data_IF_598389095328
#
_entry.id   IF_598389095328
#
_cell.length_a   1.000
_cell.length_b   1.000
_cell.length_c   1.000
_cell.angle_alpha   90.00
_cell.angle_beta   90.00
_cell.angle_gamma   90.00
#
_symmetry.space_group_name_H-M   'P 1'
#
loop_
_entity.id
_entity.type
_entity.pdbx_description
1 polymer ?
#
# COMPACT_ATOMS: atom_id res chain seq x y z
N UNK A 1 17.18 -1.47 -7.31
CA UNK A 1 16.79 -0.16 -7.20
C UNK A 1 15.92 0.07 -5.97
N UNK A 2 15.92 1.08 -5.13
CA UNK A 2 14.76 1.28 -3.81
C UNK A 2 14.70 2.44 -3.58
N UNK A 3 13.63 2.67 -3.79
CA UNK A 3 12.51 3.63 -3.39
C UNK A 3 13.18 4.20 -1.76
N UNK A 4 13.20 5.40 -1.64
CA UNK A 4 13.38 6.12 -0.02
C UNK A 4 12.35 6.81 -0.30
N UNK A 5 11.61 6.63 0.42
CA UNK A 5 10.65 7.67 1.24
C UNK A 5 10.93 8.90 2.06
N UNK A 6 10.24 10.25 1.83
CA UNK A 6 10.49 10.98 3.08
C UNK A 6 9.14 12.22 3.25
N UNK A 7 8.55 11.09 4.11
CA UNK A 7 7.35 12.03 4.22
C UNK A 7 6.99 13.02 4.66
N UNK A 8 7.74 13.34 5.44
CA UNK A 8 7.57 14.90 6.37
C UNK A 8 8.76 15.94 5.17
N UNK A 9 9.34 15.52 4.15
CA UNK A 9 10.01 16.58 3.39
C UNK A 9 9.28 17.44 2.94
N UNK A 10 9.68 18.73 3.12
CA UNK A 10 9.40 19.98 2.85
C UNK A 10 10.01 20.03 1.47
N UNK A 11 9.88 19.44 0.36
CA UNK A 11 10.18 19.63 -0.97
C UNK A 11 9.79 20.70 -1.75
N UNK A 12 8.74 21.25 -1.68
CA UNK A 12 8.04 22.31 -2.43
C UNK A 12 7.57 23.26 -1.12
N UNK A 13 7.72 23.43 0.24
CA UNK A 13 7.60 24.35 0.73
C UNK A 13 6.25 24.50 1.56
N UNK A 14 5.47 23.05 1.40
CA UNK A 14 4.16 22.62 1.86
C UNK A 14 3.71 21.35 2.54
N UNK A 15 5.08 20.91 3.26
CA UNK A 15 5.54 19.66 3.88
C UNK A 15 5.13 18.83 3.25
N UNK A 16 4.80 18.21 2.28
CA UNK A 16 3.63 17.73 1.69
C UNK A 16 4.10 16.12 1.60
N UNK A 17 5.41 16.18 1.53
CA UNK A 17 6.22 14.46 1.66
C UNK A 17 6.80 14.63 0.41
N UNK A 18 7.57 13.26 0.19
CA UNK A 18 8.56 12.88 -1.20
C UNK A 18 8.82 11.89 -1.09
N UNK A 19 9.36 11.32 -2.42
CA UNK A 19 10.56 10.03 -2.32
C UNK A 19 10.90 10.02 -3.03
N UNK A 20 12.03 9.60 -2.61
CA UNK A 20 13.53 9.42 -3.71
C UNK A 20 13.98 7.80 -4.63
N UNK A 21 14.20 8.37 -5.79
CA UNK A 21 14.93 6.77 -6.69
C UNK A 21 15.81 7.20 -6.89
N UNK A 22 16.06 5.94 -5.96
CA UNK A 22 17.98 5.83 -5.86
C UNK A 22 18.22 3.84 -6.84
N UNK A 23 19.49 4.23 -7.64
CA UNK A 23 19.81 3.16 -7.79
C UNK A 23 20.79 2.21 -6.88
N UNK A 24 20.41 0.94 -6.76
CA UNK A 24 20.91 -0.53 -5.95
C UNK A 24 22.42 -0.35 -6.80
N UNK A 25 22.35 -0.12 -7.90
CA UNK A 25 23.58 -0.73 -8.35
C UNK A 25 24.73 0.38 -8.00
N UNK A 26 24.65 2.14 -8.18
CA UNK A 26 25.52 3.21 -8.23
C UNK A 26 25.02 4.20 -7.38
N UNK A 27 23.91 4.28 -6.60
CA UNK A 27 23.36 5.02 -5.24
C UNK A 27 23.03 6.52 -5.54
N UNK A 28 23.07 6.02 -7.24
CA UNK A 28 22.99 7.80 -7.87
C UNK A 28 20.97 7.65 -7.58
N UNK A 29 20.89 9.15 -7.81
CA UNK A 29 19.71 9.13 -7.81
C UNK A 29 18.72 9.63 -9.08
N UNK A 30 18.20 8.57 -9.48
CA UNK A 30 17.01 7.98 -10.89
C UNK A 30 15.97 9.50 -10.96
N UNK A 31 15.15 9.95 -11.58
CA UNK A 31 14.42 10.65 -12.02
C UNK A 31 15.26 11.47 -12.37
N UNK A 32 16.42 11.84 -13.18
CA UNK A 32 17.25 12.69 -13.31
C UNK A 32 17.73 13.47 -12.23
N UNK A 33 17.46 12.87 -11.04
CA UNK A 33 18.31 13.41 -10.11
C UNK A 33 16.95 13.49 -8.95
N UNK A 34 15.63 13.88 -9.51
CA UNK A 34 14.97 15.07 -8.87
C UNK A 34 13.88 14.35 -7.99
N UNK A 35 13.68 14.51 -6.72
CA UNK A 35 12.29 13.89 -5.84
C UNK A 35 10.71 14.20 -6.45
N UNK A 36 10.36 13.43 -6.50
CA UNK A 36 9.03 13.29 -6.47
C UNK A 36 8.05 13.82 -4.90
N UNK A 37 7.54 15.10 -5.18
CA UNK A 37 7.19 15.91 -3.52
C UNK A 37 5.31 15.38 -3.67
N UNK A 38 4.90 15.53 -2.75
CA UNK A 38 3.18 15.41 -2.93
C UNK A 38 3.04 16.63 -3.11
N UNK A 39 1.62 16.48 -3.52
CA UNK A 39 0.63 18.07 -4.19
C UNK A 39 -0.25 18.89 -3.32
N UNK A 40 -0.03 18.84 -1.64
CA UNK A 40 -0.95 19.05 -0.53
C UNK A 40 -0.34 19.13 0.70
N UNK A 41 -0.72 20.58 1.37
CA UNK A 41 -0.61 21.01 2.28
C UNK A 41 -0.31 19.41 3.23
N UNK A 42 0.91 18.95 3.78
CA UNK A 42 1.12 17.64 5.24
C UNK A 42 0.12 16.65 4.47
N UNK A 43 0.18 16.30 3.41
CA UNK A 43 -0.62 15.30 2.86
C UNK A 43 1.05 14.17 3.41
N UNK A 44 1.76 14.32 3.34
CA UNK A 44 2.78 13.39 3.69
C UNK A 44 2.54 12.20 2.83
N UNK A 45 3.05 12.45 1.57
CA UNK A 45 3.60 11.28 0.82
C UNK A 45 4.77 11.22 0.77
N UNK A 46 4.40 9.24 0.79
CA UNK A 46 5.27 9.26 1.17
C UNK A 46 5.82 8.08 2.48
N UNK A 47 4.07 8.16 2.78
CA UNK A 47 3.87 7.62 4.46
C UNK A 47 3.93 6.49 4.33
N UNK A 48 3.32 5.58 2.95
CA UNK A 48 3.49 4.56 2.85
C UNK A 48 3.91 3.91 1.07
N UNK A 49 4.61 2.78 0.81
CA UNK A 49 4.85 2.79 -0.28
C UNK A 49 4.77 0.76 -0.13
N UNK A 50 3.91 0.43 -1.75
CA UNK A 50 4.15 -1.06 -2.45
C UNK A 50 4.70 -1.13 -3.34
N UNK A 51 5.59 -1.98 -3.80
CA UNK A 51 5.93 -2.36 -5.17
C UNK A 51 4.65 -3.73 -6.63
N UNK A 52 4.25 -2.52 -7.58
CA UNK A 52 3.68 -3.39 -8.72
C UNK A 52 4.13 -4.36 -9.15
N UNK A 53 5.45 -4.09 -9.46
CA UNK A 53 5.92 -4.88 -10.00
C UNK A 53 6.49 -4.65 -11.45
N UNK A 54 6.90 -4.80 -12.47
CA UNK A 54 6.81 -4.99 -13.93
C UNK A 54 6.02 -5.36 -14.80
N UNK A 55 4.79 -4.25 -15.57
CA UNK A 55 3.86 -5.22 -16.72
C UNK A 55 4.71 -6.43 -17.32
N UNK A 56 4.43 -7.21 -17.79
CA UNK A 56 5.05 -8.23 -18.56
C UNK A 56 3.92 -8.32 -19.86
N UNK A 57 4.73 -8.83 -20.78
CA UNK A 57 3.57 -8.64 -22.21
C UNK A 57 3.17 -10.07 -22.49
N UNK A 58 1.68 -9.90 -22.35
CA UNK A 58 1.45 -11.28 -22.31
C UNK A 58 1.72 -12.20 -23.59
N UNK A 59 2.27 -13.45 -23.60
CA UNK A 59 2.55 -14.43 -24.56
C UNK A 59 3.96 -14.14 -24.45
N UNK A 60 4.85 -13.39 -24.43
CA UNK A 60 6.04 -13.28 -24.38
C UNK A 60 6.97 -13.50 -23.38
N UNK A 61 6.07 -13.00 -22.23
CA UNK A 61 6.48 -13.00 -20.41
C UNK A 61 7.86 -12.28 -19.97
N UNK A 62 7.92 -10.57 -21.53
CA UNK A 62 9.48 -10.05 -20.89
C UNK A 62 8.87 -8.59 -20.70
N UNK A 63 9.29 -8.45 -19.47
CA UNK A 63 9.22 -7.12 -19.66
C UNK A 63 8.77 -6.18 -19.86
N UNK A 64 8.35 -4.84 -19.47
CA UNK A 64 8.04 -3.88 -20.88
C UNK A 64 9.08 -2.76 -19.63
N UNK A 65 10.00 -3.06 -18.83
CA UNK A 65 11.13 -2.27 -18.44
C UNK A 65 10.32 -0.97 -17.45
N UNK A 66 9.33 -1.04 -17.19
CA UNK A 66 8.66 -0.27 -16.83
C UNK A 66 8.13 -0.58 -15.39
N UNK A 67 8.15 -0.23 -14.10
CA UNK A 67 8.21 -0.16 -12.93
C UNK A 67 6.81 0.62 -12.64
N UNK A 68 6.01 -0.16 -11.90
CA UNK A 68 4.80 0.44 -11.51
C UNK A 68 5.10 0.34 -9.71
N UNK A 69 4.87 1.41 -8.72
CA UNK A 69 4.92 1.31 -7.50
C UNK A 69 3.65 2.15 -6.85
N UNK A 70 2.99 1.99 -6.13
CA UNK A 70 1.87 3.31 -5.00
C UNK A 70 2.53 3.69 -4.11
N UNK A 71 2.43 4.74 -3.65
CA UNK A 71 2.85 6.03 -2.51
C UNK A 71 1.86 6.22 -1.90
N UNK A 72 1.38 6.02 -0.50
CA UNK A 72 0.27 6.88 0.37
C UNK A 72 0.46 8.34 1.01
N UNK A 73 -0.41 9.07 0.74
CA UNK A 73 -0.41 10.53 1.27
C UNK A 73 -1.75 10.57 1.97
N UNK A 74 -2.02 9.61 3.48
CA UNK A 74 -2.90 9.96 4.42
C UNK A 74 -3.38 10.65 4.82
N UNK A 75 -2.79 11.85 4.87
CA UNK A 75 -3.19 13.07 5.30
C UNK A 75 -3.66 13.91 4.31
N UNK A 76 -3.43 13.31 2.86
CA UNK A 76 -3.95 14.35 1.34
C UNK A 76 -5.83 14.91 2.28
N UNK A 77 -5.84 16.39 1.72
CA UNK A 77 -7.32 16.56 1.84
C UNK A 77 -7.51 17.19 0.70
N UNK A 78 -7.28 17.23 -0.50
CA UNK A 78 -7.79 17.17 -1.55
C UNK A 78 -9.39 17.15 -1.90
N UNK A 79 -9.98 16.01 -1.63
CA UNK A 79 -11.11 15.53 -1.61
C UNK A 79 -12.58 15.91 -0.35
N UNK A 80 -11.48 14.79 0.65
CA UNK A 80 -11.97 15.21 1.97
C UNK A 80 -11.04 15.40 3.02
N UNK A 81 -11.29 16.42 4.37
CA UNK A 81 -10.44 16.69 4.87
C UNK A 81 -9.53 15.25 5.84
N UNK A 82 -8.23 15.13 5.83
CA UNK A 82 -7.81 13.81 6.11
C UNK A 82 -8.65 12.63 5.56
N UNK A 83 -9.02 12.55 4.19
CA UNK A 83 -9.35 11.72 3.35
C UNK A 83 -8.34 10.39 2.67
N UNK A 84 -7.23 11.23 3.06
CA UNK A 84 -6.10 10.33 2.08
C UNK A 84 -6.33 10.15 0.52
N UNK A 85 -4.90 9.55 0.12
CA UNK A 85 -4.93 9.63 -0.93
C UNK A 85 -3.67 8.53 -1.24
N UNK A 86 -4.07 7.40 -2.24
CA UNK A 86 -2.91 6.53 -2.92
C UNK A 86 -2.14 7.29 -4.29
N UNK A 87 -0.92 7.10 -4.42
CA UNK A 87 -1.00 7.71 -6.15
C UNK A 87 -0.30 6.72 -6.58
N UNK A 88 -0.49 5.94 -7.31
CA UNK A 88 -0.01 5.44 -8.70
C UNK A 88 1.22 5.65 -9.89
N UNK A 89 2.74 5.32 -9.37
CA UNK A 89 3.82 6.41 -9.87
C UNK A 89 4.03 4.88 -11.28
N UNK A 90 4.20 5.49 -12.56
CA UNK A 90 5.41 4.39 -12.98
C UNK A 90 7.07 5.08 -13.16
N UNK A 91 7.58 4.19 -13.26
CA UNK A 91 8.89 4.44 -13.73
C UNK A 91 9.74 3.94 -14.69
N UNK A 92 10.15 4.71 -15.54
CA UNK A 92 10.74 3.81 -17.08
C UNK A 92 12.12 4.26 -16.96
N UNK A 93 12.64 3.50 -16.75
CA UNK A 93 14.31 3.17 -16.73
C UNK A 93 15.09 3.19 -17.98
N UNK A 94 14.68 3.15 -19.18
CA UNK A 94 15.37 3.32 -20.61
C UNK A 94 15.26 4.81 -20.56
N UNK A 95 14.05 6.08 -20.12
CA UNK A 95 13.82 7.37 -19.91
C UNK A 95 14.58 8.03 -19.16
N UNK A 96 14.55 7.30 -17.88
CA UNK A 96 15.03 7.62 -16.58
C UNK A 96 14.18 8.70 -15.80
N UNK A 97 12.82 8.28 -16.03
CA UNK A 97 11.50 9.00 -16.15
C UNK A 97 10.23 8.96 -14.97
N UNK A 98 10.29 9.30 -14.04
CA UNK A 98 8.70 8.79 -13.13
C UNK A 98 7.50 9.96 -13.42
N UNK A 99 6.61 8.96 -13.85
CA UNK A 99 5.05 9.41 -14.00
C UNK A 99 3.75 9.45 -12.77
N UNK A 100 3.28 10.06 -12.38
CA UNK A 100 1.91 9.35 -11.26
C UNK A 100 1.14 9.01 -12.95
N UNK A 101 0.94 7.97 -13.12
CA UNK A 101 -0.09 7.37 -14.15
C UNK A 101 -1.81 7.76 -13.31
N UNK A 102 -1.89 7.44 -11.91
CA UNK A 102 -3.54 7.69 -11.34
C UNK A 102 -3.33 7.91 -9.75
N UNK A 103 -4.19 8.58 -9.58
CA UNK A 103 -4.61 8.72 -7.63
C UNK A 103 -5.97 8.30 -7.33
N UNK A 104 -5.89 7.59 -6.33
CA UNK A 104 -6.90 7.33 -5.76
C UNK A 104 -7.32 7.70 -4.44
N UNK A 105 -8.53 8.52 -4.25
CA UNK A 105 -8.85 8.78 -2.40
C UNK A 105 -9.23 8.31 -1.96
N UNK A 106 -9.72 8.21 -0.62
CA UNK A 106 -10.42 8.19 0.32
C UNK A 106 -11.57 8.63 -0.13
N UNK A 107 -13.47 8.03 0.52
CA UNK A 107 -14.35 8.23 0.02
C UNK A 107 -15.07 9.32 1.39
N UNK A 108 -14.83 9.52 2.34
CA UNK A 108 -14.83 10.37 3.63
C UNK A 108 -14.05 10.47 3.81
N UNK A 109 -14.38 12.02 5.19
CA UNK A 109 -13.18 12.45 5.94
C UNK A 109 -12.55 11.79 7.10
N UNK A 110 -11.15 11.60 7.21
CA UNK A 110 -10.40 11.07 8.64
C UNK A 110 -10.11 9.56 8.24
N UNK A 111 -10.43 8.91 6.96
CA UNK A 111 -10.49 7.95 6.73
C UNK A 111 -8.99 7.20 6.76
N UNK A 112 -8.07 8.70 6.09
CA UNK A 112 -6.80 7.85 6.60
C UNK A 112 -5.95 7.51 5.36
N UNK A 113 -6.76 7.17 4.25
CA UNK A 113 -6.50 6.32 2.81
C UNK A 113 -5.18 6.10 2.58
N UNK A 114 -4.76 5.58 2.38
CA UNK A 114 -3.11 5.14 2.17
C UNK A 114 -1.82 5.17 3.26
N UNK A 115 -2.65 4.54 4.42
CA UNK A 115 -2.12 4.60 5.86
C UNK A 115 -1.15 3.42 6.17
N UNK A 116 -1.51 2.27 5.25
CA UNK A 116 -1.15 1.35 5.11
C UNK A 116 -0.87 0.53 3.65
N UNK A 117 -0.12 -0.20 2.67
CA UNK A 117 -0.03 -0.29 1.54
C UNK A 117 0.25 -2.13 1.90
N UNK A 118 0.00 -2.82 0.66
CA UNK A 118 0.53 -3.91 0.54
C UNK A 118 0.16 -4.53 -1.18
N UNK A 119 1.45 -4.96 -2.10
CA UNK A 119 1.00 -5.60 -2.83
C UNK A 119 0.32 -7.31 -2.75
N UNK A 120 -0.22 -7.90 -3.72
CA UNK A 120 -0.13 -9.22 -3.67
C UNK A 120 -0.77 -9.62 -4.49
N UNK A 121 -0.42 -11.36 -5.41
CA UNK A 121 -1.07 -11.70 -6.71
C UNK A 121 -3.04 -12.30 -5.95
N UNK A 122 -3.74 -11.65 -6.12
CA UNK A 122 -5.12 -12.21 -5.77
C UNK A 122 -5.37 -13.01 -6.22
N UNK A 123 -5.53 -13.21 -8.15
CA UNK A 123 -6.03 -13.83 -8.80
C UNK A 123 -5.04 -15.41 -9.53
N UNK A 124 -3.80 -15.00 -9.04
CA UNK A 124 -2.86 -15.90 -9.88
C UNK A 124 -2.23 -15.89 -11.17
N UNK A 125 -2.35 -14.45 -11.75
CA UNK A 125 -2.13 -14.25 -13.08
C UNK A 125 -0.86 -13.50 -13.14
N UNK A 126 -0.16 -13.07 -12.09
CA UNK A 126 1.15 -12.70 -11.29
C UNK A 126 1.44 -11.15 -11.93
N UNK A 127 0.39 -10.82 -11.77
CA UNK A 127 -0.19 -9.20 -11.36
C UNK A 127 -0.09 -8.62 -10.15
N UNK A 128 0.51 -8.18 -9.39
CA UNK A 128 0.15 -7.45 -8.09
C UNK A 128 -1.14 -6.77 -8.01
N UNK A 129 -2.09 -7.24 -7.69
CA UNK A 129 -2.70 -5.82 -6.67
C UNK A 129 -2.57 -4.77 -5.32
N UNK A 130 -3.09 -4.16 -5.81
CA UNK A 130 -2.78 -3.44 -4.61
C UNK A 130 -4.00 -3.74 -3.63
N UNK A 131 -3.18 -3.81 -2.37
CA UNK A 131 -4.31 -3.64 -0.96
C UNK A 131 -3.82 -2.38 -0.09
N UNK A 132 -4.94 -1.79 0.33
CA UNK A 132 -4.81 -0.28 0.65
C UNK A 132 -5.72 -0.11 1.94
N UNK A 133 -4.84 0.70 3.63
CA UNK A 133 -5.36 0.45 4.44
C UNK A 133 -5.59 2.10 4.40
N UNK A 134 -7.29 2.04 5.08
CA UNK A 134 -8.05 3.04 5.49
C UNK A 134 -8.15 3.05 6.91
N UNK A 135 -7.38 2.94 7.77
CA UNK A 135 -7.14 3.03 9.13
C UNK A 135 -8.31 3.43 9.60
N UNK A 136 -8.82 5.04 9.95
CA UNK A 136 -9.78 6.24 9.98
C UNK A 136 -10.65 5.64 10.09
N UNK A 137 -10.91 4.69 8.71
CA UNK A 137 -12.90 4.50 8.62
C UNK A 137 -13.51 4.09 9.70
N UNK A 138 -14.73 3.60 9.71
CA UNK A 138 -15.26 2.62 10.90
C UNK A 138 -15.33 3.06 12.02
N UNK A 139 -15.26 4.69 12.57
CA UNK A 139 -14.56 4.92 13.85
C UNK A 139 -12.77 4.51 14.11
N UNK A 140 -11.99 4.76 13.77
CA UNK A 140 -10.52 4.01 13.74
C UNK A 140 -10.81 2.58 13.86
N UNK A 141 -11.97 1.72 13.27
CA UNK A 141 -11.84 0.58 13.40
C UNK A 141 -11.23 -0.57 12.15
N UNK A 142 -10.82 0.89 10.80
CA UNK A 142 -10.40 0.80 9.41
C UNK A 142 -10.77 -0.08 8.79
N UNK A 143 -10.16 -0.14 7.49
CA UNK A 143 -10.59 -1.49 6.67
C UNK A 143 -9.52 -1.37 5.57
N UNK A 144 -9.49 -2.49 4.66
CA UNK A 144 -8.76 -2.63 3.79
C UNK A 144 -9.37 -2.85 2.57
N UNK A 145 -9.15 -2.04 1.21
CA UNK A 145 -9.52 -1.85 0.19
C UNK A 145 -8.59 -2.89 -0.76
N UNK A 146 -9.12 -3.87 -1.46
CA UNK A 146 -8.29 -4.44 -2.80
C UNK A 146 -8.70 -3.66 -3.95
N UNK A 147 -7.76 -3.56 -4.91
CA UNK A 147 -7.84 -2.88 -6.00
C UNK A 147 -6.84 -3.50 -7.08
N UNK A 148 -7.47 -3.55 -8.17
CA UNK A 148 -6.72 -4.44 -9.35
C UNK A 148 -6.50 -2.98 -10.21
N UNK A 149 -4.63 -3.31 -10.94
CA UNK A 149 -4.53 -1.88 -12.22
C UNK A 149 -5.25 -2.72 -13.32
N UNK A 150 -5.89 -1.99 -13.88
CA UNK A 150 -5.95 -2.31 -15.53
C UNK A 150 -6.10 -1.51 -16.35
N UNK A 151 -5.05 -1.93 -17.07
CA UNK A 151 -4.98 -1.11 -18.81
C UNK A 151 -5.84 -0.97 -20.04
N UNK A 152 -6.92 -0.10 -19.71
CA UNK A 152 -7.51 0.13 -20.73
C UNK A 152 -7.29 0.65 -21.88
N UNK A 153 -6.13 0.28 -22.87
CA UNK A 153 -6.08 1.03 -24.22
C UNK A 153 -4.66 2.04 -23.89
N UNK A 154 -4.66 3.21 -23.43
CA UNK A 154 -3.93 3.83 -23.03
C UNK A 154 -4.07 4.95 -21.83
N UNK A 155 -4.61 4.43 -20.92
CA UNK A 155 -5.32 4.84 -19.67
C UNK A 155 -5.08 3.00 -18.69
N UNK A 156 -4.10 3.55 -17.53
CA UNK A 156 -4.36 2.65 -16.17
C UNK A 156 -5.23 3.73 -15.01
N UNK A 157 -6.25 2.51 -14.81
CA UNK A 157 -7.19 2.61 -13.70
C UNK A 157 -6.82 1.42 -12.95
N UNK A 158 -7.63 1.92 -11.43
CA UNK A 158 -8.17 0.86 -10.87
C UNK A 158 -9.19 0.50 -10.48
N UNK A 159 -9.71 -0.93 -10.55
CA UNK A 159 -11.43 -0.83 -10.32
C UNK A 159 -11.04 -1.57 -8.84
N UNK A 160 -12.10 -1.41 -8.15
CA UNK A 160 -12.17 -1.78 -6.33
C UNK A 160 -12.52 -3.19 -6.71
N UNK A 161 -12.33 -4.11 -5.38
CA UNK A 161 -12.35 -5.54 -6.27
C UNK A 161 -13.12 -5.60 -4.98
N UNK A 162 -12.93 -5.38 -3.76
CA UNK A 162 -13.45 -5.84 -1.98
C UNK A 162 -13.02 -4.79 -1.44
N UNK A 163 -13.94 -4.92 0.05
CA UNK A 163 -13.01 -4.40 1.29
C UNK A 163 -13.12 -5.04 2.28
N UNK A 164 -12.46 -4.91 2.67
CA UNK A 164 -12.05 -6.27 3.75
C UNK A 164 -12.52 -5.62 4.83
N UNK A 165 -13.33 -5.51 6.19
CA UNK A 165 -13.62 -5.13 7.43
C UNK A 165 -12.97 -4.96 8.76
N UNK A 166 -12.56 -4.00 8.97
CA UNK A 166 -11.92 -4.27 10.24
C UNK A 166 -12.87 -4.76 11.32
N UNK A 167 -12.05 -4.58 12.80
CA UNK A 167 -12.92 -4.98 13.78
C UNK A 167 -13.43 -4.15 14.96
N UNK A 168 -13.18 -4.04 16.15
CA UNK A 168 -14.20 -2.82 16.64
C UNK A 168 -13.42 -1.18 16.60
N UNK A 169 -14.12 -0.19 17.30
CA UNK A 169 -13.70 0.97 17.10
C UNK A 169 -12.56 0.99 17.50
N UNK A 170 -11.23 1.52 17.12
CA UNK A 170 -9.92 2.19 17.36
C UNK A 170 -8.95 1.02 17.29
N UNK A 171 -9.41 -0.52 16.79
CA UNK A 171 -8.62 -1.41 16.48
C UNK A 171 -7.36 -1.05 15.53
N UNK A 172 -7.71 -0.01 14.32
CA UNK A 172 -6.76 0.71 12.95
C UNK A 172 -6.57 -0.81 12.43
N UNK A 173 -7.37 -1.42 12.00
CA UNK A 173 -7.44 -2.97 11.27
C UNK A 173 -6.59 -2.00 9.76
N UNK A 174 -5.74 -2.34 8.70
CA UNK A 174 -4.63 -2.27 7.56
C UNK A 174 -3.93 -0.99 8.10
N UNK A 175 -3.49 -1.46 9.40
CA UNK A 175 -2.16 -0.44 9.63
C UNK A 175 -0.89 -0.99 9.09
N UNK A 176 -0.99 -2.16 8.77
CA UNK A 176 0.04 -2.64 8.37
C UNK A 176 -0.35 -4.31 7.26
N UNK A 177 0.14 -4.25 6.19
CA UNK A 177 0.00 -4.86 5.18
C UNK A 177 0.99 -5.66 4.37
N UNK A 178 0.90 -6.71 4.73
CA UNK A 178 1.56 -8.12 3.72
C UNK A 178 1.39 -9.15 3.14
N UNK A 179 1.91 -9.23 1.61
CA UNK A 179 1.78 -10.84 1.02
C UNK A 179 2.19 -11.73 1.72
N UNK A 180 1.73 -12.74 2.08
CA UNK A 180 2.13 -13.86 2.85
C UNK A 180 2.98 -15.19 1.46
N UNK A 181 2.56 -14.71 0.50
CA UNK A 181 2.97 -15.38 -1.00
C UNK A 181 1.64 -16.58 -0.95
N UNK A 182 1.75 -17.05 -2.02
CA UNK A 182 0.83 -19.14 -2.59
C UNK A 182 1.57 -19.65 -1.03
N UNK A 183 1.41 -19.26 0.03
CA UNK A 183 2.07 -20.38 1.00
C UNK A 183 0.39 -21.96 1.64
N UNK A 184 -0.52 -21.12 1.56
CA UNK A 184 -1.51 -22.22 1.25
C UNK A 184 -2.09 -22.93 -0.06
N UNK A 185 -2.19 -24.10 0.27
CA UNK A 185 -2.79 -25.24 -1.19
C UNK A 185 -1.91 -24.77 -2.16
N UNK A 186 -0.87 -23.84 -2.31
CA UNK A 186 0.10 -23.69 -3.97
C UNK A 186 -0.69 -23.66 -4.79
N UNK A 187 -2.17 -22.62 -4.90
CA UNK A 187 -2.69 -22.52 -5.72
C UNK A 187 -2.95 -21.52 -6.81
N UNK A 188 -1.57 -20.78 -6.83
CA UNK A 188 -1.32 -19.55 -7.07
C UNK A 188 -1.51 -18.29 -6.75
N UNK A 189 -2.84 -18.30 -5.89
CA UNK A 189 -2.55 -17.02 -5.49
C UNK A 189 -2.13 -16.61 -3.94
N UNK A 190 -1.83 -15.18 -3.93
CA UNK A 190 -1.33 -15.08 -2.77
C UNK A 190 -2.23 -14.67 -1.37
N UNK A 191 -1.45 -15.09 -0.05
CA UNK A 191 -2.31 -14.82 1.12
C UNK A 191 -2.41 -13.51 1.43
N UNK A 192 -2.84 -12.60 2.33
CA UNK A 192 -2.73 -11.66 2.52
C UNK A 192 -2.51 -11.78 4.16
N UNK A 193 -1.47 -10.99 5.37
CA UNK A 193 -1.54 -10.64 6.18
C UNK A 193 -1.64 -9.08 6.50
N UNK A 194 -3.28 -9.07 7.49
CA UNK A 194 -3.19 -7.66 7.99
C UNK A 194 -3.10 -6.95 9.48
N UNK A 195 -2.57 -5.89 10.05
CA UNK A 195 -2.35 -5.56 11.36
C UNK A 195 -3.31 -4.83 11.77
N UNK A 196 -4.11 -4.87 12.89
CA UNK A 196 -4.80 -4.07 13.79
C UNK A 196 -4.00 -3.84 15.05
N UNK A 197 -3.11 -3.22 15.21
CA UNK A 197 -2.28 -2.94 16.33
C UNK A 197 -3.04 -2.56 17.37
N UNK A 198 -3.60 -2.30 17.46
CA UNK A 198 -4.29 -1.64 18.70
C UNK A 198 -6.21 -2.66 19.11
N UNK A 199 -6.36 -3.52 18.47
CA UNK A 199 -7.05 -4.77 18.85
C UNK A 199 -7.39 -4.98 19.60
N UNK A 200 -8.58 -4.99 21.18
CA UNK A 200 -8.59 -5.80 21.90
C UNK A 200 -8.98 -7.27 22.07
N UNK A 201 -8.39 -7.71 21.52
CA UNK A 201 -8.86 -9.17 20.91
C UNK A 201 -9.61 -9.95 22.52
N UNK A 202 -8.66 -10.47 23.57
CA UNK A 202 -8.65 -11.49 25.04
C UNK A 202 -8.10 -10.98 26.06
N UNK A 203 -7.13 -9.30 25.89
CA UNK A 203 -6.87 -8.41 26.30
C UNK A 203 -6.79 -7.09 25.93
N UNK A 204 -6.52 -5.96 26.13
CA UNK A 204 -6.52 -4.45 26.13
C UNK A 204 -5.04 -4.80 25.64
N UNK A 205 -5.08 -3.74 24.17
CA UNK A 205 -4.04 -3.10 23.31
C UNK A 205 -3.02 -4.04 22.98
N UNK A 206 -3.58 -5.81 22.63
CA UNK A 206 -2.56 -6.63 22.56
C UNK A 206 -1.96 -6.65 21.56
N UNK A 207 -2.80 -6.11 20.26
CA UNK A 207 -2.71 -6.05 19.03
C UNK A 207 -3.38 -7.59 18.26
N UNK A 208 -3.60 -7.44 16.74
CA UNK A 208 -3.80 -8.43 15.95
C UNK A 208 -2.69 -8.47 14.67
N UNK A 209 -2.67 -9.67 14.19
CA UNK A 209 -2.41 -10.09 12.91
C UNK A 209 -3.71 -10.54 12.38
N UNK A 210 -3.98 -10.17 11.03
CA UNK A 210 -5.63 -11.27 10.75
C UNK A 210 -5.07 -11.72 9.11
N UNK A 211 -4.50 -13.45 8.95
CA UNK A 211 -4.75 -13.80 7.57
C UNK A 211 -6.38 -13.83 6.86
N UNK A 212 -5.81 -13.61 5.64
CA UNK A 212 -7.03 -13.75 4.77
C UNK A 212 -6.82 -14.78 3.38
N UNK A 213 -7.63 -15.51 2.79
CA UNK A 213 -7.26 -16.07 1.76
C UNK A 213 -8.57 -15.99 0.84
N UNK A 214 -8.39 -15.82 -0.35
CA UNK A 214 -9.44 -15.07 -1.12
C UNK A 214 -10.36 -14.46 -0.75
N UNK A 215 -10.23 -13.40 -0.04
CA UNK A 215 -10.90 -12.53 0.87
C UNK A 215 -11.18 -13.22 2.07
N UNK A 216 -11.22 -13.66 2.59
CA UNK A 216 -11.83 -14.47 3.50
C UNK A 216 -11.15 -14.85 4.68
N UNK A 217 -11.85 -14.21 5.97
CA UNK A 217 -10.85 -14.59 7.28
C UNK A 217 -10.80 -15.41 8.07
N UNK A 218 -9.34 -15.84 8.05
CA UNK A 218 -9.34 -17.28 8.19
C UNK A 218 -8.65 -17.66 9.48
N UNK A 219 -7.72 -16.68 9.83
CA UNK A 219 -7.24 -16.59 11.02
C UNK A 219 -6.74 -15.09 11.85
N UNK A 220 -7.25 -15.03 13.24
CA UNK A 220 -6.71 -14.22 13.97
C UNK A 220 -5.93 -14.39 14.91
N UNK A 221 -4.71 -13.75 15.05
CA UNK A 221 -3.54 -14.24 16.06
C UNK A 221 -3.42 -12.72 16.85
N UNK A 222 -2.75 -13.14 18.07
CA UNK A 222 -2.81 -12.00 18.92
C UNK A 222 -1.06 -12.39 19.77
N UNK A 223 -0.80 -11.43 20.56
CA UNK A 223 0.58 -11.97 20.83
C UNK A 223 0.35 -12.29 22.64
N UNK A 224 -1.07 -12.19 22.86
CA UNK A 224 -1.61 -12.49 24.20
C UNK A 224 -0.84 -11.65 25.10
N UNK A 225 -0.81 -10.50 25.46
CA UNK A 225 0.06 -9.53 25.90
C UNK A 225 -0.54 -8.59 26.16
N UNK A 226 -1.01 -7.98 27.12
CA UNK A 226 -1.50 -6.36 26.93
C UNK A 226 -0.57 -5.45 26.76
N UNK A 227 -0.65 -4.43 25.65
CA UNK A 227 -0.12 -3.29 25.46
C UNK A 227 1.37 -3.91 24.61
N UNK A 228 1.16 -4.93 23.78
CA UNK A 228 1.74 -5.29 22.91
C UNK A 228 1.70 -4.76 21.44
N UNK A 229 0.62 -4.28 21.24
CA UNK A 229 0.95 -3.88 19.47
C UNK A 229 0.76 -4.83 18.46
N UNK A 230 0.65 -6.04 18.75
CA UNK A 230 1.11 -6.85 17.69
C UNK A 230 0.64 -6.60 16.42
N UNK A 231 0.91 -6.85 15.54
CA UNK A 231 0.62 -6.31 14.30
C UNK A 231 0.68 -4.65 13.70
N UNK A 232 1.89 -4.16 14.76
CA UNK A 232 2.27 -2.60 14.31
C UNK A 232 3.00 -2.86 12.79
N UNK A 233 3.83 -3.92 12.79
CA UNK A 233 4.42 -3.99 11.19
C UNK A 233 4.96 -5.31 10.99
N UNK A 234 4.98 -5.51 10.15
CA UNK A 234 4.76 -6.99 9.76
C UNK A 234 5.60 -6.79 8.28
N UNK A 235 6.84 -7.90 8.04
CA UNK A 235 7.49 -7.99 7.01
C UNK A 235 7.54 -9.28 7.04
N UNK A 236 8.41 -9.55 5.30
CA UNK A 236 8.81 -11.52 5.04
C UNK A 236 9.06 -11.14 3.85
N UNK A 237 8.99 -12.78 3.75
CA UNK A 237 10.04 -12.72 2.03
C UNK A 237 9.69 -14.35 1.72
N UNK A 238 10.23 -14.87 0.78
CA UNK A 238 10.44 -15.93 0.25
C UNK A 238 11.74 -16.83 1.12
N UNK A 239 11.67 -17.39 1.54
CA UNK A 239 12.80 -18.66 2.97
C UNK A 239 13.08 -19.52 1.13
#
# INVERSE_FOLDING_TARGET
DFLVTAYVADVNDTNSGAFYLISGGTGSRLNQGNPVSGDGLRSMLGYSFALLGEHRHPGTGNADGIVKFAVGAPFDSTLFPWGGKVSIYRYDAASDVVIEETAIYGDAPGEAFGAGLGAFDDDGDGYLELAVGAVGANSLGGEVHILRGNWAGNSFEMEHLDTLAGGAPGDLFGYSILSAGDVFHNDGRHELLVGAPYADMSGSLQGAIVLFLNHNLVLALTSGENNALFGWDIDGGLD
#
